data_IF_979530338219
#
_entry.id   IF_979530338219
#
_cell.length_a   1.000
_cell.length_b   1.000
_cell.length_c   1.000
_cell.angle_alpha   90.00
_cell.angle_beta   90.00
_cell.angle_gamma   90.00
#
_symmetry.space_group_name_H-M   'P 1'
#
loop_
_entity.id
_entity.type
_entity.pdbx_description
1 polymer ?
#
# COMPACT_ATOMS: atom_id res chain seq x y z
N UNK A 1 -1.39 16.09 9.75
CA UNK A 1 -3.10 14.98 9.62
C UNK A 1 -3.91 16.05 9.14
N UNK A 2 -4.01 17.10 9.81
CA UNK A 2 -4.94 17.94 9.71
C UNK A 2 -5.09 18.54 8.22
N UNK A 3 -3.77 19.22 7.69
CA UNK A 3 -3.91 19.55 6.59
C UNK A 3 -3.72 18.61 5.55
N UNK A 4 -3.12 17.31 5.83
CA UNK A 4 -3.75 16.29 4.89
C UNK A 4 -5.05 16.03 4.73
N UNK A 5 -5.86 15.58 5.91
CA UNK A 5 -6.80 15.48 5.73
C UNK A 5 -8.29 16.42 4.95
N UNK A 6 -7.95 17.84 5.04
CA UNK A 6 -8.44 18.87 4.68
C UNK A 6 -8.05 19.04 3.02
N UNK A 7 -6.73 18.97 2.55
CA UNK A 7 -6.55 18.81 1.35
C UNK A 7 -7.27 17.63 0.28
N UNK A 8 -6.89 16.68 0.79
CA UNK A 8 -7.89 15.47 0.80
C UNK A 8 -8.86 15.44 0.37
N UNK A 9 -9.72 15.87 1.38
CA UNK A 9 -11.19 16.18 1.27
C UNK A 9 -11.79 16.89 0.46
N UNK A 10 -10.98 18.19 0.06
CA UNK A 10 -10.86 19.39 -0.77
C UNK A 10 -11.02 18.87 -2.17
N UNK A 11 -9.67 17.60 -2.10
CA UNK A 11 -9.77 17.12 -3.48
C UNK A 11 -10.57 16.43 -4.07
N UNK A 12 -11.45 15.41 -3.28
CA UNK A 12 -12.31 14.73 -3.50
C UNK A 12 -13.68 15.34 -4.08
N UNK A 13 -13.78 16.69 -3.28
CA UNK A 13 -14.89 17.74 -3.42
C UNK A 13 -14.88 18.41 -4.82
N UNK A 14 -13.56 18.66 -5.24
CA UNK A 14 -13.35 18.94 -6.36
C UNK A 14 -13.10 18.32 -7.42
N UNK A 15 -12.72 17.10 -7.63
CA UNK A 15 -12.62 15.90 -8.27
C UNK A 15 -14.45 14.90 -8.84
N UNK A 16 -15.50 15.30 -7.65
CA UNK A 16 -16.77 15.56 -7.79
C UNK A 16 -17.54 16.40 -8.66
N UNK A 17 -17.19 17.32 -8.75
CA UNK A 17 -17.57 18.50 -9.68
C UNK A 17 -16.25 18.72 -10.79
N UNK A 18 -15.83 17.86 -10.74
CA UNK A 18 -14.69 17.74 -12.58
C UNK A 18 -15.88 17.92 -14.04
N UNK A 19 -15.70 18.73 -14.61
CA UNK A 19 -16.27 18.54 -15.81
C UNK A 19 -15.01 17.99 -16.95
N UNK A 20 -14.08 18.01 -16.82
CA UNK A 20 -12.85 17.43 -17.46
C UNK A 20 -12.09 16.26 -17.15
N UNK A 21 -11.56 15.48 -18.05
CA UNK A 21 -10.47 14.67 -17.26
C UNK A 21 -9.34 14.90 -16.97
N UNK A 22 -8.75 16.36 -17.71
CA UNK A 22 -7.27 17.41 -17.30
C UNK A 22 -8.23 17.67 -15.67
N UNK A 23 -9.14 18.15 -15.27
CA UNK A 23 -9.54 18.84 -14.29
C UNK A 23 -9.38 17.51 -13.10
N UNK A 24 -9.99 16.68 -13.40
CA UNK A 24 -9.69 15.19 -12.53
C UNK A 24 -8.35 14.65 -12.33
N UNK A 25 -7.76 15.16 -13.07
CA UNK A 25 -6.08 14.65 -12.84
C UNK A 25 -5.47 16.05 -11.99
N UNK A 26 -5.78 17.33 -12.32
CA UNK A 26 -5.41 18.21 -11.75
C UNK A 26 -5.61 17.95 -10.03
N UNK A 27 -6.67 18.20 -9.86
CA UNK A 27 -7.72 17.67 -8.03
C UNK A 27 -7.12 16.18 -7.39
N UNK A 28 -6.68 15.44 -8.38
CA UNK A 28 -5.56 14.22 -7.99
C UNK A 28 -4.56 14.59 -7.33
N UNK A 29 -4.20 15.92 -7.61
CA UNK A 29 -2.36 16.24 -7.28
C UNK A 29 -3.09 16.63 -5.58
N UNK A 30 -3.70 17.51 -5.61
CA UNK A 30 -4.54 17.89 -4.21
C UNK A 30 -4.71 16.63 -3.38
N UNK A 31 -5.54 15.58 -3.89
CA UNK A 31 -5.85 14.51 -3.00
C UNK A 31 -4.52 13.32 -2.53
N UNK A 32 -3.14 13.81 -3.67
CA UNK A 32 -1.97 13.25 -3.43
C UNK A 32 -1.56 13.50 -2.27
N UNK A 33 -1.15 15.23 -2.00
CA UNK A 33 -0.87 15.88 -0.92
C UNK A 33 -1.53 15.79 0.24
N UNK A 34 -2.85 15.38 0.12
CA UNK A 34 -3.63 15.39 1.32
C UNK A 34 -3.39 13.34 2.10
N UNK A 35 -3.44 12.55 0.80
CA UNK A 35 -3.00 10.97 1.24
C UNK A 35 -1.15 11.51 2.11
N UNK A 36 -0.52 12.12 1.42
CA UNK A 36 0.96 12.63 1.86
C UNK A 36 0.56 12.87 3.39
N UNK A 37 -0.04 13.63 3.87
CA UNK A 37 -0.39 14.17 4.77
C UNK A 37 -0.94 13.22 6.01
N UNK A 38 -1.98 12.15 5.47
CA UNK A 38 -2.67 11.28 6.62
C UNK A 38 -2.12 9.80 6.43
N UNK A 39 -1.41 9.29 5.66
CA UNK A 39 -0.43 8.01 4.89
C UNK A 39 -0.28 7.42 6.30
N UNK A 40 0.80 6.21 5.78
CA UNK A 40 1.79 5.34 6.26
C UNK A 40 3.04 6.74 7.07
N UNK A 41 3.87 7.12 5.81
CA UNK A 41 4.74 7.92 6.79
C UNK A 41 4.53 8.84 8.21
N UNK A 42 2.83 9.21 7.84
CA UNK A 42 2.72 10.17 9.05
C UNK A 42 2.33 9.52 10.45
N UNK A 43 1.27 8.35 10.20
CA UNK A 43 0.69 7.24 10.96
C UNK A 43 1.93 6.61 11.75
N UNK A 44 2.95 6.14 11.43
CA UNK A 44 4.06 4.98 11.61
C UNK A 44 4.91 5.46 12.47
N UNK A 45 5.51 6.81 12.08
CA UNK A 45 6.20 7.89 12.84
C UNK A 45 5.38 8.26 14.01
N UNK A 46 4.18 8.96 14.08
CA UNK A 46 3.56 9.12 15.73
C UNK A 46 3.10 7.46 16.31
N UNK A 47 3.06 6.61 15.69
CA UNK A 47 3.17 5.05 16.26
C UNK A 47 4.01 4.97 16.99
N UNK A 48 5.11 5.10 15.93
CA UNK A 48 6.72 4.37 16.46
C UNK A 48 7.44 5.05 17.49
N UNK A 49 7.02 6.15 17.97
CA UNK A 49 7.48 7.14 19.12
C UNK A 49 6.57 6.86 19.66
N UNK A 50 5.52 6.74 19.81
CA UNK A 50 4.29 6.68 21.31
C UNK A 50 4.52 5.28 21.98
N UNK A 51 4.96 4.11 20.73
CA UNK A 51 5.21 3.03 21.29
C UNK A 51 6.82 2.57 22.29
N UNK A 52 6.49 1.79 23.15
CA UNK A 52 7.86 1.27 24.17
C UNK A 52 8.08 0.26 23.36
N UNK A 53 9.80 0.12 23.45
CA UNK A 53 10.82 -0.75 22.32
C UNK A 53 9.97 -2.01 22.11
N UNK A 54 9.85 -2.85 23.36
CA UNK A 54 9.41 -4.21 23.14
C UNK A 54 8.15 -4.24 22.41
N UNK A 55 7.08 -3.50 22.65
CA UNK A 55 5.88 -3.05 21.65
C UNK A 55 6.00 -2.36 20.15
N UNK A 56 6.69 -1.78 19.98
CA UNK A 56 6.65 -1.28 18.66
C UNK A 56 6.44 -1.63 17.12
N UNK A 57 7.28 -2.81 17.17
CA UNK A 57 6.94 -3.80 16.25
C UNK A 57 5.77 -4.00 16.19
N UNK A 58 4.62 -4.51 17.12
CA UNK A 58 3.61 -4.96 17.24
C UNK A 58 2.55 -3.84 17.04
N UNK A 59 2.93 -2.93 17.36
CA UNK A 59 2.03 -1.70 17.14
C UNK A 59 2.60 -0.45 15.71
N UNK A 60 3.35 -0.69 15.15
CA UNK A 60 3.55 -0.72 13.41
C UNK A 60 2.90 -1.48 13.00
N UNK A 61 3.08 -3.38 13.49
CA UNK A 61 2.51 -4.06 13.22
C UNK A 61 0.67 -3.93 12.57
N UNK A 62 -0.03 -3.68 13.92
CA UNK A 62 -1.32 -2.77 14.04
C UNK A 62 -1.63 -2.24 13.42
N UNK A 63 -1.31 -0.74 13.04
CA UNK A 63 -1.43 0.27 12.31
C UNK A 63 -1.21 -0.18 11.00
N UNK A 64 -0.41 -1.08 10.67
CA UNK A 64 -0.50 -1.23 8.88
C UNK A 64 -1.75 -2.02 8.55
N UNK A 65 -2.19 -2.83 9.59
CA UNK A 65 -3.06 -4.23 9.47
C UNK A 65 -4.52 -3.44 9.32
N UNK A 66 -4.40 -2.13 10.29
CA UNK A 66 -5.60 -1.05 10.06
C UNK A 66 -6.06 -0.71 9.05
N UNK A 67 -4.67 0.03 8.17
CA UNK A 67 -4.84 0.59 7.06
C UNK A 67 -5.41 -0.49 5.91
N UNK A 68 -4.91 -1.80 6.08
CA UNK A 68 -5.45 -3.12 5.20
C UNK A 68 -6.83 -3.50 5.48
N UNK A 69 -7.89 -2.79 6.11
CA UNK A 69 -8.87 -3.23 7.17
C UNK A 69 -9.25 -2.56 6.59
N UNK A 70 -9.18 -1.37 5.75
CA UNK A 70 -9.75 -0.32 4.96
C UNK A 70 -9.78 -0.52 3.74
N UNK A 71 -8.90 -1.51 3.08
CA UNK A 71 -9.02 -1.84 1.63
C UNK A 71 -9.76 -2.94 1.27
N UNK A 72 -10.17 -3.39 2.46
CA UNK A 72 -11.80 -4.66 2.39
C UNK A 72 -12.86 -3.98 1.89
N UNK A 73 -12.93 -3.02 3.12
CA UNK A 73 -14.00 -2.13 3.87
C UNK A 73 -14.32 -1.12 2.36
N UNK A 74 -13.39 -0.77 2.23
CA UNK A 74 -13.47 0.75 1.22
C UNK A 74 -13.98 -0.03 -0.10
N UNK A 75 -14.13 -0.75 -1.21
CA UNK A 75 -14.25 -1.27 -2.42
C UNK A 75 -15.82 -1.79 -2.22
N UNK A 76 -15.95 -2.28 -0.89
CA UNK A 76 -17.62 -2.71 -0.68
C UNK A 76 -18.60 -1.99 -0.66
N UNK A 77 -18.22 -1.24 0.58
CA UNK A 77 -18.76 0.38 0.30
C UNK A 77 -19.04 0.85 -0.55
N UNK A 78 -17.94 1.04 -1.88
CA UNK A 78 -17.50 2.18 -2.74
C UNK A 78 -19.13 1.35 -4.22
N UNK A 79 -19.07 -0.31 -4.15
CA UNK A 79 -19.91 -0.38 -4.80
C UNK A 79 -21.24 -0.53 -4.32
N UNK A 80 -21.56 -0.88 -3.13
CA UNK A 80 -22.69 -0.54 -2.58
C UNK A 80 -23.39 0.75 -2.83
N UNK A 81 -22.65 1.83 -2.55
CA UNK A 81 -23.17 3.27 -2.68
C UNK A 81 -23.32 3.73 -4.63
N UNK A 82 -22.20 2.98 -5.45
CA UNK A 82 -22.64 3.62 -6.72
C UNK A 82 -23.63 2.68 -7.05
N UNK A 83 -24.63 1.40 -6.33
CA UNK A 83 -25.43 1.12 -6.88
C UNK A 83 -26.86 1.63 -6.94
N UNK A 84 -26.52 2.51 -5.54
CA UNK A 84 -28.27 3.91 -5.56
C UNK A 84 -27.94 5.30 -6.00
N UNK A 85 -26.57 5.36 -6.11
CA UNK A 85 -26.07 6.83 -6.51
C UNK A 85 -25.17 7.40 -7.50
N UNK A 86 -25.09 8.43 -7.86
CA UNK A 86 -24.39 8.91 -8.92
C UNK A 86 -22.52 8.79 -8.27
N UNK A 87 -21.87 8.68 -9.17
CA UNK A 87 -19.84 8.60 -8.46
C UNK A 87 -19.63 10.10 -8.09
N UNK A 88 -19.92 10.77 -8.50
CA UNK A 88 -19.60 12.31 -8.03
C UNK A 88 -20.40 12.02 -6.23
N UNK A 89 -21.89 11.87 -5.87
CA UNK A 89 -21.73 11.60 -4.45
C UNK A 89 -21.57 10.94 -3.78
N UNK A 90 -20.88 9.67 -4.24
CA UNK A 90 -19.50 8.77 -3.47
C UNK A 90 -18.66 9.39 -3.05
N UNK A 91 -17.78 9.92 -4.14
CA UNK A 91 -16.72 11.35 -3.87
C UNK A 91 -16.97 12.08 -2.47
N UNK A 92 -18.23 13.11 -2.59
CA UNK A 92 -18.70 13.87 -1.55
C UNK A 92 -18.69 12.96 -0.41
N UNK A 93 -19.17 11.80 -0.09
CA UNK A 93 -19.29 10.63 0.93
C UNK A 93 -17.98 10.57 1.69
N UNK A 94 -17.15 9.77 0.31
CA UNK A 94 -15.89 9.49 1.24
C UNK A 94 -14.86 10.92 1.42
N UNK A 95 -15.38 12.37 0.93
CA UNK A 95 -15.22 13.65 1.26
C UNK A 95 -15.16 13.93 2.82
N UNK A 96 -16.37 13.34 3.05
CA UNK A 96 -16.44 13.98 4.40
C UNK A 96 -16.13 12.48 5.18
N UNK A 97 -16.08 11.43 5.55
CA UNK A 97 -15.62 10.49 5.67
C UNK A 97 -13.81 10.50 6.25
N UNK A 98 -13.38 11.28 5.63
CA UNK A 98 -11.78 11.67 5.56
C UNK A 98 -11.90 12.53 6.57
N UNK A 99 -12.69 13.82 6.92
CA UNK A 99 -12.70 14.27 7.77
C UNK A 99 -13.28 13.89 9.19
N UNK A 100 -13.87 13.10 9.07
CA UNK A 100 -13.82 12.37 10.45
C UNK A 100 -12.93 12.10 11.17
N UNK A 101 -11.94 11.51 10.59
CA UNK A 101 -10.86 11.55 10.90
C UNK A 101 -10.05 12.90 11.97
N UNK A 102 -10.30 13.73 11.89
CA UNK A 102 -10.40 15.15 12.87
C UNK A 102 -10.80 14.67 14.17
N UNK A 103 -11.83 14.03 14.28
CA UNK A 103 -12.10 13.50 15.91
C UNK A 103 -11.45 13.00 16.70
N UNK A 104 -10.43 11.82 16.12
CA UNK A 104 -9.35 11.32 16.54
C UNK A 104 -8.16 11.93 17.43
N UNK A 105 -8.10 13.37 16.89
CA UNK A 105 -6.83 13.87 16.97
C UNK A 105 -7.06 14.63 18.53
N UNK A 106 -7.72 14.29 19.55
CA UNK A 106 -7.80 14.56 20.76
C UNK A 106 -7.13 13.52 21.53
N UNK A 107 -7.05 12.46 21.09
CA UNK A 107 -6.75 11.31 21.41
C UNK A 107 -4.96 11.01 20.79
N UNK A 108 -4.52 11.49 19.84
CA UNK A 108 -3.42 11.27 20.01
C UNK A 108 -2.12 12.30 20.18
N UNK A 109 -1.80 11.45 21.48
CA UNK A 109 -0.81 12.75 21.83
C UNK A 109 0.24 12.79 21.12
N UNK A 110 0.24 14.05 20.68
CA UNK A 110 2.45 14.47 20.27
C UNK A 110 3.15 14.12 21.60
N UNK A 111 4.31 13.37 20.92
CA UNK A 111 5.57 13.20 21.64
C UNK A 111 6.18 14.78 21.90
N UNK A 112 6.78 14.75 23.04
CA UNK A 112 7.76 15.73 23.38
C UNK A 112 8.28 16.08 22.41
N UNK A 113 8.15 17.65 22.08
CA UNK A 113 8.76 17.99 21.08
C UNK A 113 10.55 18.41 21.46
N UNK A 114 11.47 17.43 20.63
CA UNK A 114 13.07 17.73 20.74
C UNK A 114 13.33 19.41 20.49
N UNK A 115 14.09 19.91 21.28
CA UNK A 115 14.72 21.07 20.92
C UNK A 115 14.98 21.64 19.33
N UNK A 116 14.26 22.74 19.59
CA UNK A 116 14.66 23.08 17.98
C UNK A 116 15.93 23.00 17.62
N UNK A 117 16.96 23.85 18.14
CA UNK A 117 18.73 23.88 17.83
C UNK A 117 19.27 22.10 17.75
N UNK A 118 18.94 21.05 18.40
CA UNK A 118 19.04 20.25 18.38
C UNK A 118 18.41 19.02 17.41
N UNK A 119 17.53 20.02 16.84
CA UNK A 119 17.07 18.98 15.27
C UNK A 119 18.00 20.02 14.16
N UNK A 120 18.35 20.89 13.94
CA UNK A 120 18.46 21.42 12.76
C UNK A 120 20.00 21.30 12.24
N UNK A 121 20.79 21.02 13.71
CA UNK A 121 22.01 20.49 13.16
C UNK A 121 22.48 19.34 13.04
N UNK A 122 21.61 18.19 13.39
CA UNK A 122 21.97 16.79 13.53
C UNK A 122 21.14 16.39 12.26
N UNK A 123 20.16 16.76 11.39
CA UNK A 123 18.83 16.27 10.18
C UNK A 123 19.52 16.65 9.47
N UNK A 124 20.51 17.38 8.97
CA UNK A 124 21.32 17.53 7.79
C UNK A 124 22.19 16.49 7.70
N UNK A 125 23.03 16.36 8.53
CA UNK A 125 23.98 15.18 9.20
C UNK A 125 23.77 14.00 8.95
N UNK A 126 22.49 13.47 9.43
CA UNK A 126 21.78 12.42 9.42
C UNK A 126 20.99 11.82 8.49
N UNK A 127 20.73 12.94 7.50
CA UNK A 127 20.22 12.95 5.62
C UNK A 127 21.61 12.33 5.12
N UNK A 128 22.30 12.86 5.11
CA UNK A 128 23.89 12.84 4.53
C UNK A 128 24.35 11.57 4.71
N UNK A 129 24.27 11.09 6.05
CA UNK A 129 25.00 9.44 6.26
C UNK A 129 24.14 8.96 5.69
N UNK A 130 22.51 8.60 5.81
CA UNK A 130 21.68 7.86 5.46
C UNK A 130 21.93 7.55 3.80
N UNK A 131 21.70 8.59 3.01
CA UNK A 131 21.93 8.82 1.79
C UNK A 131 23.28 8.09 1.13
N UNK A 132 24.40 7.94 2.00
CA UNK A 132 26.03 7.26 1.69
C UNK A 132 25.29 5.94 2.47
N UNK A 133 24.71 5.58 3.13
CA UNK A 133 24.81 4.29 3.76
C UNK A 133 23.97 2.98 2.71
N UNK A 134 24.83 2.41 2.76
CA UNK A 134 24.84 1.26 1.41
C UNK A 134 23.08 0.22 2.09
N UNK A 135 22.95 0.37 3.43
CA UNK A 135 22.16 -0.26 4.08
C UNK A 135 20.61 0.27 3.70
N UNK A 136 21.17 1.81 4.04
CA UNK A 136 19.59 2.42 3.42
C UNK A 136 19.35 2.44 2.15
N UNK A 137 20.33 2.95 1.42
CA UNK A 137 20.03 2.81 -0.16
C UNK A 137 19.72 0.89 -0.39
N UNK A 138 19.74 0.31 0.33
CA UNK A 138 19.11 -0.93 -0.52
C UNK A 138 17.32 -1.18 0.36
N UNK A 139 17.27 -0.52 1.42
CA UNK A 139 15.85 -0.23 1.86
C UNK A 139 15.35 0.64 1.08
N UNK A 140 15.78 1.76 0.18
CA UNK A 140 15.34 2.89 -0.45
C UNK A 140 14.70 1.67 -1.88
N UNK A 141 15.86 0.76 -2.52
CA UNK A 141 15.57 0.16 -3.64
C UNK A 141 14.63 -0.49 -3.60
N UNK A 142 14.70 -1.79 -2.39
CA UNK A 142 13.95 -2.91 -2.20
C UNK A 142 12.53 -1.95 -1.70
N UNK A 143 11.62 -1.25 -0.95
CA UNK A 143 10.25 -0.30 -0.96
C UNK A 143 10.13 0.21 -2.14
N UNK A 144 10.88 0.49 -3.17
CA UNK A 144 10.44 1.09 -4.48
C UNK A 144 10.10 -0.34 -5.46
N UNK A 145 10.87 -1.13 -5.34
CA UNK A 145 10.29 -2.79 -5.84
C UNK A 145 8.72 -2.99 -5.22
N UNK A 146 8.65 -2.89 -4.09
CA UNK A 146 7.72 -2.68 -3.29
C UNK A 146 6.42 -2.28 -3.73
N UNK A 147 6.67 -1.07 -4.12
CA UNK A 147 5.52 0.08 -4.47
C UNK A 147 5.46 -0.25 -5.90
N UNK A 148 6.36 -0.70 -6.74
CA UNK A 148 6.07 -0.94 -8.34
C UNK A 148 5.37 -2.05 -8.42
N UNK A 149 5.47 -3.50 -7.56
CA UNK A 149 4.51 -4.96 -7.36
C UNK A 149 3.03 -4.24 -7.04
N UNK A 150 3.24 -3.66 -5.74
CA UNK A 150 1.47 -3.81 -5.17
C UNK A 150 0.39 -2.88 -6.01
N UNK A 151 1.04 -1.95 -6.70
CA UNK A 151 0.16 -0.65 -7.43
C UNK A 151 -0.19 -1.36 -9.00
N UNK A 152 0.76 -1.88 -9.32
CA UNK A 152 0.76 -2.55 -10.82
C UNK A 152 -0.41 -3.82 -10.04
N UNK A 153 -0.06 -4.64 -9.45
CA UNK A 153 -0.96 -5.90 -9.13
C UNK A 153 -2.55 -4.87 -8.47
N UNK A 154 -2.99 -3.99 -8.19
CA UNK A 154 -3.78 -3.34 -7.46
C UNK A 154 -4.81 -3.19 -8.86
N UNK A 155 -4.14 -2.18 -9.51
CA UNK A 155 -4.96 -1.84 -11.17
C UNK A 155 -4.77 -2.62 -11.85
N UNK A 156 -3.80 -3.31 -12.16
CA UNK A 156 -4.32 -4.28 -13.47
C UNK A 156 -4.20 -5.82 -13.45
N UNK A 157 -4.22 -6.14 -12.12
CA UNK A 157 -4.28 -8.04 -11.78
C UNK A 157 -5.95 -7.94 -12.45
N UNK A 158 -7.23 -7.00 -11.61
CA UNK A 158 -8.37 -7.41 -11.69
C UNK A 158 -8.77 -7.40 -13.92
N UNK A 159 -8.41 -6.54 -14.12
CA UNK A 159 -8.12 -6.41 -16.04
C UNK A 159 -7.98 -7.88 -16.04
N UNK A 160 -6.09 -8.17 -15.80
CA UNK A 160 -5.48 -9.62 -16.32
C UNK A 160 -6.62 -10.61 -15.93
N UNK A 161 -7.19 -10.73 -14.79
CA UNK A 161 -8.63 -11.59 -14.30
C UNK A 161 -9.78 -11.65 -15.45
N UNK A 162 -9.99 -10.56 -16.28
CA UNK A 162 -11.33 -10.26 -16.83
C UNK A 162 -10.91 -10.79 -18.38
N UNK A 163 -9.74 -10.43 -18.58
CA UNK A 163 -8.98 -11.38 -20.02
C UNK A 163 -8.66 -12.55 -20.22
N UNK A 164 -8.71 -13.56 -19.20
CA UNK A 164 -8.94 -14.92 -19.62
C UNK A 164 -9.71 -15.44 -20.10
N UNK A 165 -8.83 -16.40 -20.98
CA UNK A 165 -10.09 -17.32 -21.30
C UNK A 165 -10.92 -18.49 -20.84
N UNK A 166 -10.33 -18.94 -19.31
CA UNK A 166 -11.16 -19.79 -18.68
C UNK A 166 -12.01 -19.19 -18.12
N UNK A 167 -13.71 -19.76 -18.65
CA UNK A 167 -14.48 -19.74 -17.86
C UNK A 167 -14.51 -20.20 -16.45
N UNK A 168 -15.58 -19.53 -15.77
CA UNK A 168 -15.32 -19.94 -14.48
C UNK A 168 -16.55 -20.97 -14.23
N UNK A 169 -16.26 -22.21 -13.49
CA UNK A 169 -17.21 -23.11 -13.48
C UNK A 169 -18.05 -22.79 -12.39
N UNK A 170 -19.26 -22.85 -12.99
CA UNK A 170 -20.69 -22.18 -12.01
C UNK A 170 -20.73 -23.49 -10.97
N UNK A 171 -20.16 -25.07 -11.29
CA UNK A 171 -20.45 -25.87 -10.50
C UNK A 171 -19.24 -26.11 -9.61
N UNK A 172 -18.44 -25.26 -9.55
CA UNK A 172 -17.47 -24.79 -8.56
C UNK A 172 -17.41 -24.43 -7.23
N UNK A 173 -16.03 -24.13 -6.83
CA UNK A 173 -16.40 -23.20 -5.69
C UNK A 173 -16.70 -22.02 -5.76
N UNK A 174 -16.30 -21.35 -6.96
CA UNK A 174 -16.38 -19.86 -7.30
C UNK A 174 -18.52 -19.99 -7.50
N UNK A 175 -18.91 -20.55 -8.08
CA UNK A 175 -20.16 -21.10 -7.99
C UNK A 175 -21.22 -20.76 -6.46
N UNK A 176 -20.69 -21.81 -5.80
CA UNK A 176 -21.17 -21.86 -4.08
C UNK A 176 -20.86 -20.63 -3.42
N UNK A 177 -20.04 -19.93 -3.96
CA UNK A 177 -19.70 -18.10 -3.23
C UNK A 177 -20.30 -16.24 -4.31
N UNK A 178 -21.11 -17.30 -5.27
CA UNK A 178 -21.54 -16.70 -5.88
C UNK A 178 -20.92 -15.72 -7.17
N UNK A 179 -19.48 -16.44 -7.24
CA UNK A 179 -18.73 -15.56 -8.51
C UNK A 179 -18.95 -16.18 -9.57
N UNK A 180 -19.42 -15.72 -10.16
CA UNK A 180 -19.97 -15.78 -11.72
C UNK A 180 -19.27 -15.05 -12.75
N UNK A 181 -19.07 -14.47 -12.29
CA UNK A 181 -17.96 -13.29 -14.08
C UNK A 181 -16.39 -13.33 -13.42
N UNK A 182 -15.56 -13.27 -14.34
CA UNK A 182 -13.88 -12.73 -14.05
C UNK A 182 -13.56 -11.63 -13.60
N UNK A 183 -14.73 -10.91 -13.92
CA UNK A 183 -14.76 -8.86 -12.96
C UNK A 183 -15.01 -9.78 -11.24
N UNK A 184 -16.51 -10.42 -11.21
CA UNK A 184 -16.28 -11.27 -9.69
C UNK A 184 -14.96 -11.42 -9.19
N UNK A 185 -14.58 -12.08 -10.01
CA UNK A 185 -13.13 -12.61 -9.14
C UNK A 185 -11.88 -12.04 -9.13
N UNK A 186 -11.95 -11.17 -10.30
CA UNK A 186 -11.07 -10.09 -9.73
C UNK A 186 -11.06 -9.17 -8.57
N UNK A 187 -12.39 -8.89 -8.30
CA UNK A 187 -12.89 -8.04 -6.90
C UNK A 187 -12.50 -9.19 -6.03
N UNK A 188 -13.02 -10.22 -5.95
CA UNK A 188 -12.55 -11.34 -4.75
C UNK A 188 -11.02 -11.86 -4.49
N UNK A 189 -10.45 -11.61 -5.22
CA UNK A 189 -8.88 -11.72 -5.32
C UNK A 189 -8.68 -10.70 -4.41
N UNK A 190 -8.78 -9.37 -4.89
CA UNK A 190 -8.46 -8.01 -4.10
C UNK A 190 -8.85 -8.43 -2.51
N UNK A 191 -10.32 -8.36 -2.33
CA UNK A 191 -10.23 -8.93 -0.92
C UNK A 191 -9.45 -9.75 -0.57
N UNK A 192 -8.95 -11.03 -0.81
CA UNK A 192 -8.30 -12.11 -0.13
C UNK A 192 -6.84 -11.90 -0.46
N UNK A 193 -6.41 -11.02 -1.23
CA UNK A 193 -4.94 -10.04 -0.84
C UNK A 193 -5.24 -9.05 0.89
N UNK A 194 -5.81 -8.34 0.65
CA UNK A 194 -6.27 -7.47 2.23
C UNK A 194 -7.09 -8.22 3.45
N UNK A 195 -7.52 -9.23 3.12
CA UNK A 195 -7.36 -10.23 4.36
C UNK A 195 -6.08 -11.05 4.52
N UNK A 196 -5.75 -11.54 3.72
CA UNK A 196 -4.08 -12.32 3.99
C UNK A 196 -3.51 -11.60 4.01
N UNK A 197 -3.37 -10.07 3.82
CA UNK A 197 -2.39 -9.10 4.03
C UNK A 197 -2.27 -8.77 5.81
N UNK A 198 -3.86 -8.34 6.57
CA UNK A 198 -3.88 -8.37 7.80
C UNK A 198 -2.97 -9.45 8.68
N UNK A 199 -2.85 -10.59 7.87
CA UNK A 199 -2.10 -11.72 8.77
C UNK A 199 -0.74 -11.88 8.52
N UNK A 200 -0.54 -11.89 7.21
CA UNK A 200 0.66 -11.15 6.95
C UNK A 200 1.67 -10.43 7.77
N UNK A 201 0.70 -8.97 7.54
CA UNK A 201 1.33 -7.88 8.71
C UNK A 201 1.61 -8.09 9.89
N UNK A 202 0.60 -9.05 10.61
CA UNK A 202 0.83 -9.10 12.18
C UNK A 202 1.91 -10.07 12.60
N UNK A 203 2.10 -11.13 12.00
CA UNK A 203 2.91 -12.16 11.92
C UNK A 203 4.60 -11.64 11.23
N UNK A 204 4.62 -10.57 10.50
CA UNK A 204 5.60 -9.96 10.25
C UNK A 204 6.08 -8.86 11.73
N UNK A 205 5.23 -8.25 12.35
CA UNK A 205 5.46 -7.67 13.46
C UNK A 205 5.65 -8.45 14.58
N UNK A 206 5.01 -9.74 14.68
CA UNK A 206 5.68 -10.86 15.69
C UNK A 206 6.92 -11.40 15.58
N UNK A 207 7.41 -11.61 14.18
CA UNK A 207 8.22 -11.80 13.91
C UNK A 207 9.66 -11.88 13.83
N UNK A 208 8.98 -9.94 13.94
CA UNK A 208 10.12 -8.86 13.18
C UNK A 208 10.90 -8.89 15.01
N UNK A 209 10.29 -9.39 15.84
CA UNK A 209 10.75 -9.13 17.65
C UNK A 209 12.10 -10.13 17.61
N UNK A 210 11.95 -11.39 17.29
CA UNK A 210 12.15 -12.70 17.00
C UNK A 210 13.26 -12.96 16.33
N UNK A 211 13.06 -12.56 15.11
CA UNK A 211 14.09 -12.77 14.26
C UNK A 211 14.91 -11.10 13.28
N UNK A 212 15.61 -11.82 12.56
CA UNK A 212 17.18 -10.19 12.22
C UNK A 212 15.94 -9.57 10.59
N UNK A 213 15.36 -8.62 11.09
CA UNK A 213 14.58 -7.84 9.88
C UNK A 213 14.98 -7.97 9.21
N UNK A 214 16.55 -7.83 8.41
CA UNK A 214 17.07 -7.90 7.04
C UNK A 214 16.68 -9.24 6.41
N UNK A 215 16.62 -10.66 7.25
CA UNK A 215 16.27 -11.82 6.81
C UNK A 215 14.96 -11.97 6.27
N UNK A 216 13.87 -11.19 7.31
CA UNK A 216 12.23 -11.36 7.14
C UNK A 216 12.30 -10.49 5.85
N UNK A 217 13.13 -9.62 5.54
CA UNK A 217 12.41 -8.57 4.39
C UNK A 217 13.01 -9.49 3.36
N UNK A 218 14.22 -9.71 3.19
CA UNK A 218 14.66 -10.72 2.07
C UNK A 218 13.60 -11.84 1.96
N UNK A 219 13.37 -12.33 2.71
CA UNK A 219 12.48 -13.72 2.40
C UNK A 219 11.23 -13.46 2.03
N UNK A 220 10.77 -12.55 2.37
CA UNK A 220 9.63 -11.70 1.80
C UNK A 220 9.59 -11.20 0.54
N UNK A 221 10.75 -10.47 0.06
CA UNK A 221 10.99 -9.74 -1.17
C UNK A 221 11.15 -11.34 -2.18
N UNK A 222 11.89 -12.30 -1.84
CA UNK A 222 12.30 -13.60 -2.55
C UNK A 222 10.68 -14.43 -2.98
N UNK A 223 9.87 -14.43 -1.86
CA UNK A 223 8.37 -14.83 -1.77
C UNK A 223 7.07 -14.92 -2.53
N UNK A 224 7.71 -13.34 -2.99
CA UNK A 224 6.66 -12.08 -3.91
C UNK A 224 7.18 -12.55 -5.06
N UNK A 225 8.39 -12.46 -5.69
CA UNK A 225 8.89 -12.63 -6.54
C UNK A 225 8.78 -13.84 -7.16
N UNK A 226 9.17 -15.29 -6.34
CA UNK A 226 8.55 -16.87 -6.12
C UNK A 226 7.20 -16.67 -7.20
N UNK A 227 6.16 -16.11 -5.92
CA UNK A 227 4.83 -16.36 -6.31
C UNK A 227 4.37 -15.35 -7.41
N UNK A 228 4.95 -14.28 -7.58
CA UNK A 228 4.72 -13.78 -8.96
C UNK A 228 5.34 -14.73 -10.62
N UNK A 229 6.36 -14.62 -10.23
CA UNK A 229 7.09 -16.09 -11.64
C UNK A 229 6.03 -17.09 -11.53
N UNK A 230 5.65 -17.93 -10.63
CA UNK A 230 4.58 -19.13 -10.42
C UNK A 230 3.52 -18.47 -11.18
N UNK A 231 2.99 -17.55 -10.91
CA UNK A 231 1.80 -17.15 -11.22
C UNK A 231 1.49 -17.00 -12.91
N UNK A 232 2.36 -16.20 -13.55
CA UNK A 232 2.96 -16.27 -14.83
C UNK A 232 2.88 -17.25 -15.16
N UNK A 233 3.46 -17.70 -15.30
CA UNK A 233 4.12 -19.35 -15.48
C UNK A 233 3.13 -20.75 -15.79
N UNK A 234 2.08 -20.77 -14.68
CA UNK A 234 0.82 -21.23 -14.67
C UNK A 234 -0.42 -20.63 -15.49
N UNK A 235 -1.24 -22.05 -15.72
CA UNK A 235 -2.22 -21.57 -16.51
C UNK A 235 -3.20 -20.95 -15.59
N UNK A 236 -3.58 -19.41 -16.09
CA UNK A 236 -4.61 -19.03 -15.00
C UNK A 236 -6.10 -19.22 -15.32
N UNK A 237 -5.69 -19.89 -13.66
CA UNK A 237 -7.58 -20.00 -13.63
C UNK A 237 -8.13 -19.66 -12.12
N UNK A 238 -9.32 -19.57 -11.60
CA UNK A 238 -9.71 -19.15 -10.49
C UNK A 238 -8.96 -19.91 -9.45
N UNK A 239 -8.58 -21.50 -9.58
CA UNK A 239 -7.55 -21.84 -8.26
C UNK A 239 -6.54 -21.17 -8.31
N UNK A 240 -5.47 -20.66 -9.61
CA UNK A 240 -4.36 -20.43 -9.55
C UNK A 240 -4.36 -18.96 -8.85
N UNK A 241 -5.40 -18.25 -9.51
CA UNK A 241 -5.95 -16.62 -9.14
C UNK A 241 -6.11 -16.51 -7.29
N UNK A 242 -6.48 -17.06 -6.91
CA UNK A 242 -7.11 -17.52 -5.54
C UNK A 242 -5.59 -17.40 -4.79
N UNK A 243 -4.50 -18.79 -5.29
CA UNK A 243 -3.32 -19.46 -4.61
C UNK A 243 -2.31 -17.97 -4.53
N UNK A 244 -2.63 -17.20 -5.96
CA UNK A 244 -1.66 -16.14 -6.07
C UNK A 244 -2.25 -14.98 -5.27
N UNK A 245 -3.29 -14.74 -4.81
CA UNK A 245 -4.15 -13.49 -4.21
C UNK A 245 -3.67 -13.98 -2.53
N UNK A 246 -4.11 -14.73 -2.10
CA UNK A 246 -3.49 -15.30 -1.18
C UNK A 246 -1.99 -15.35 -0.20
N UNK A 247 -1.08 -15.52 -1.29
CA UNK A 247 0.70 -15.50 -1.32
C UNK A 247 0.53 -14.15 -1.36
N UNK A 248 0.51 -13.55 -2.72
CA UNK A 248 0.87 -12.40 -2.33
C UNK A 248 0.31 -11.31 -1.42
N UNK A 249 -1.03 -11.39 -0.85
CA UNK A 249 -1.73 -10.67 0.12
C UNK A 249 -0.99 -11.13 1.41
N UNK A 250 -0.71 -12.15 1.82
CA UNK A 250 -0.22 -12.46 3.08
C UNK A 250 1.52 -11.91 3.29
N UNK A 251 2.25 -11.19 1.65
CA UNK A 251 3.74 -11.01 1.62
C UNK A 251 3.55 -9.02 1.83
N UNK A 252 2.23 -9.00 1.05
CA UNK A 252 1.87 -7.29 0.45
C UNK A 252 2.22 -6.31 1.48
N UNK A 253 2.20 -6.38 2.77
CA UNK A 253 2.23 -5.38 3.50
C UNK A 253 3.35 -5.10 4.62
N UNK A 254 3.71 -6.74 4.65
CA UNK A 254 4.84 -7.47 5.53
C UNK A 254 5.58 -6.87 5.61
N UNK A 255 5.79 -6.41 4.89
CA UNK A 255 7.71 -5.43 4.72
C UNK A 255 7.29 -4.21 5.10
N UNK A 256 6.35 -3.11 5.72
CA UNK A 256 6.12 -1.65 6.17
C UNK A 256 6.48 -1.79 8.19
N UNK A 257 5.79 -2.68 8.62
CA UNK A 257 6.33 -2.81 10.12
C UNK A 257 7.93 -3.08 10.16
N UNK A 258 8.38 -3.99 9.22
CA UNK A 258 9.74 -4.26 8.97
C UNK A 258 10.61 -3.44 8.79
N UNK A 259 10.21 -2.64 7.90
CA UNK A 259 11.10 -1.49 6.93
C UNK A 259 11.54 -0.05 8.15
N UNK A 260 9.84 0.30 8.83
CA UNK A 260 9.90 1.47 9.48
C UNK A 260 10.76 0.94 10.83
N UNK A 261 10.65 -0.42 11.41
CA UNK A 261 11.39 -0.86 12.27
C UNK A 261 12.68 -0.88 12.28
N UNK A 262 13.41 -0.77 11.17
CA UNK A 262 14.66 -1.39 10.86
C UNK A 262 15.03 0.06 10.54
N UNK A 263 14.62 0.81 10.17
CA UNK A 263 14.83 2.39 10.16
C UNK A 263 14.97 3.10 11.40
N UNK A 264 14.03 2.54 12.29
CA UNK A 264 13.68 3.30 13.53
C UNK A 264 15.08 2.76 14.33
N UNK A 265 15.88 1.25 13.65
CA UNK A 265 16.38 0.67 14.84
C UNK A 265 17.85 1.02 14.45
N UNK A 266 18.16 1.45 13.20
CA UNK A 266 19.71 1.99 12.77
C UNK A 266 19.84 3.63 12.94
N UNK A 267 18.99 4.33 12.46
CA UNK A 267 19.26 5.75 12.76
C UNK A 267 18.27 6.17 14.02
N UNK A 268 17.67 5.52 15.11
CA UNK A 268 16.84 6.17 15.68
C UNK A 268 15.39 6.69 15.75
N UNK A 269 14.27 6.50 16.76
CA UNK A 269 13.56 7.00 16.29
C UNK A 269 13.10 8.68 16.03
N UNK A 270 14.17 9.36 16.25
CA UNK A 270 14.28 10.70 16.16
C UNK A 270 14.01 11.02 15.24
N UNK A 271 14.60 10.22 14.08
CA UNK A 271 14.79 10.75 12.33
C UNK A 271 13.87 9.39 11.80
N UNK A 272 13.03 8.88 12.40
CA UNK A 272 12.17 7.54 11.43
C UNK A 272 11.49 8.62 10.68
N UNK A 273 10.90 9.51 11.09
CA UNK A 273 9.56 10.63 10.30
C UNK A 273 10.12 10.61 9.27
N UNK A 274 11.05 11.23 9.18
CA UNK A 274 11.75 11.88 8.04
C UNK A 274 12.34 10.89 7.11
N UNK A 275 13.25 10.14 7.73
CA UNK A 275 13.99 8.43 6.79
C UNK A 275 12.92 7.96 6.29
N UNK A 276 11.98 7.49 7.08
CA UNK A 276 11.22 6.55 6.08
C UNK A 276 10.47 6.91 5.59
N UNK A 277 10.00 8.40 5.84
CA UNK A 277 9.60 9.33 4.25
C UNK A 277 9.81 9.35 3.43
N UNK A 278 11.23 9.52 3.16
CA UNK A 278 12.31 9.50 2.17
C UNK A 278 11.97 7.90 1.36
N UNK A 279 12.40 7.00 2.18
CA UNK A 279 11.92 5.73 1.98
C UNK A 279 10.46 5.34 1.19
N UNK A 280 9.38 5.90 2.00
CA UNK A 280 8.23 5.77 1.57
C UNK A 280 8.03 6.51 0.29
N UNK A 281 8.78 7.37 0.12
CA UNK A 281 8.50 8.16 -1.07
C UNK A 281 9.00 7.37 -2.08
N UNK A 282 10.42 6.29 -2.19
CA UNK A 282 10.68 5.96 -3.22
C UNK A 282 9.86 4.45 -3.39
N UNK A 283 8.73 4.00 -2.82
CA UNK A 283 7.25 3.19 -3.01
C UNK A 283 6.51 4.10 -3.79
N UNK A 284 6.44 5.47 -3.50
CA UNK A 284 5.52 6.28 -4.55
C UNK A 284 5.66 5.73 -5.83
N UNK A 285 7.41 6.37 -5.93
CA UNK A 285 7.75 6.22 -7.23
C UNK A 285 7.69 4.97 -8.26
N UNK A 286 7.76 4.11 -7.31
CA UNK A 286 8.09 2.80 -7.57
C UNK A 286 6.06 2.45 -8.13
N UNK A 287 5.22 2.68 -7.43
CA UNK A 287 3.58 2.88 -7.75
C UNK A 287 3.33 3.70 -8.69
N UNK A 288 4.18 4.89 -9.39
CA UNK A 288 3.66 5.11 -10.19
C UNK A 288 4.64 4.78 -11.54
N UNK A 289 5.34 4.40 -11.85
CA UNK A 289 6.57 3.37 -12.48
C UNK A 289 5.63 2.16 -12.67
N UNK A 290 5.05 1.05 -11.76
CA UNK A 290 4.31 -0.02 -12.03
C UNK A 290 2.97 0.53 -13.06
N UNK A 291 2.23 1.42 -12.10
CA UNK A 291 0.96 1.29 -13.10
C UNK A 291 1.03 1.53 -14.41
N UNK A 292 2.09 2.75 -14.60
CA UNK A 292 2.18 3.29 -16.05
C UNK A 292 2.64 2.45 -16.91
N UNK A 293 3.76 2.41 -16.28
CA UNK A 293 4.46 0.99 -17.65
C UNK A 293 3.21 -0.67 -17.81
N UNK A 294 2.75 -0.61 -16.87
CA UNK A 294 1.45 -1.28 -17.02
C UNK A 294 0.59 -1.16 -17.83
N UNK A 295 -0.03 0.44 -18.10
CA UNK A 295 -0.55 0.49 -19.11
C UNK A 295 -0.34 1.12 -20.32
N UNK A 296 1.17 1.40 -20.64
CA UNK A 296 1.93 1.77 -21.56
C UNK A 296 2.88 0.54 -22.22
N UNK A 297 2.83 -0.43 -21.83
CA UNK A 297 3.36 -1.68 -21.85
C UNK A 297 2.22 -2.89 -22.76
N UNK A 298 1.10 -2.87 -22.10
CA UNK A 298 -0.56 -3.39 -22.46
C UNK A 298 -0.89 -2.92 -23.76
N UNK A 299 -0.77 -1.25 -24.04
CA UNK A 299 -1.50 -0.72 -25.25
C UNK A 299 -0.28 -1.03 -26.58
N UNK A 300 1.19 -1.03 -26.00
CA UNK A 300 2.07 -1.56 -27.10
C UNK A 300 2.03 -2.99 -27.50
N UNK A 301 1.71 -3.82 -26.38
CA UNK A 301 1.60 -5.25 -26.65
C UNK A 301 0.67 -5.86 -26.85
N UNK A 302 -0.11 -5.60 -25.86
CA UNK A 302 -1.59 -6.64 -26.03
C UNK A 302 -1.25 -6.94 -24.87
N UNK A 303 -0.53 -7.39 -23.85
CA UNK A 303 0.02 -8.18 -22.98
C UNK A 303 0.75 -7.50 -21.58
N UNK A 304 0.56 -7.90 -20.39
CA UNK A 304 1.19 -7.54 -19.35
C UNK A 304 2.32 -8.70 -18.60
N UNK A 305 2.46 -9.98 -19.85
CA UNK A 305 3.66 -10.07 -19.79
C UNK A 305 5.09 -9.49 -19.33
N UNK A 306 5.39 -8.52 -19.83
CA UNK A 306 6.44 -7.89 -20.05
C UNK A 306 6.93 -6.86 -18.67
N UNK A 307 5.86 -6.40 -17.95
CA UNK A 307 5.45 -5.62 -16.89
C UNK A 307 5.90 -6.63 -15.57
N UNK A 308 5.19 -7.88 -15.61
CA UNK A 308 5.21 -9.01 -14.76
C UNK A 308 6.96 -9.19 -14.43
N UNK A 309 7.45 -9.75 -15.38
CA UNK A 309 8.53 -9.70 -15.61
C UNK A 309 9.97 -8.88 -15.07
N UNK A 310 9.74 -7.55 -15.72
CA UNK A 310 9.88 -6.11 -15.20
C UNK A 310 9.50 -6.18 -13.40
N UNK A 311 8.68 -6.52 -12.60
CA UNK A 311 8.02 -6.36 -11.67
C UNK A 311 9.00 -7.88 -10.76
N UNK A 312 9.01 -8.99 -11.43
CA UNK A 312 9.79 -10.20 -10.82
C UNK A 312 11.35 -9.88 -10.67
N UNK A 313 11.90 -9.04 -11.35
CA UNK A 313 13.49 -8.83 -11.64
C UNK A 313 13.51 -7.41 -11.15
N UNK A 314 12.66 -6.73 -10.48
CA UNK A 314 13.33 -5.64 -9.87
C UNK A 314 12.97 -5.54 -8.26
#
# INVERSE_FOLDING_TARGET
>A
IVLGAVLYSLGLVLTAGASSAFAIQFYEILVGFGVAGTGFGVILAVVGRASAPEHRAMSLAIATASGSAGQIVGPVVAVFLLESMEWQSVFLIFAISILLVLLLLPFMRAPEKASKEEIEESLGEILRLAMRDPSYMMIFVGFFSCGYQLAFITAHFPALITEMSAPIDPLGWCGDLGIETTAALGGFAISVIGAANIIGTLLAGWAGKRFGKKWLLSGIYAGRSIAAAWFILTPITADSVLIFSFSMGFLWLATVPLTSGLVAHIYGVRYMATLYGIVFFSHQLGSFVGVYLGGVLYDMYGSYTTVWWIGIAV
#
